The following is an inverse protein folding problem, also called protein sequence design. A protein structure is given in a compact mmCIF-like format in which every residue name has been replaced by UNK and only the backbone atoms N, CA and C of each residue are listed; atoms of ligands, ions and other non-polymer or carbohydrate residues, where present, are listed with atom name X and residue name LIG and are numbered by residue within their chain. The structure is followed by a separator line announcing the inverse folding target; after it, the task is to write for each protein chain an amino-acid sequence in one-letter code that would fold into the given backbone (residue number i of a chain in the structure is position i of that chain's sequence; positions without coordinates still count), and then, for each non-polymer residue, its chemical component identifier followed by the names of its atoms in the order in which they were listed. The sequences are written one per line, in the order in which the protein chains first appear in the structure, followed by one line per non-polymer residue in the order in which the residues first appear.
data_IF_032594948875
#
_entry.id   IF_032594948875
#
_cell.length_a   1.000
_cell.length_b   1.000
_cell.length_c   1.000
_cell.angle_alpha   90.00
_cell.angle_beta   90.00
_cell.angle_gamma   90.00
#
_symmetry.space_group_name_H-M   'P 1'
#
loop_
_entity.id
_entity.type
_entity.pdbx_description
1 polymer ?
#
# COMPACT_ATOMS: atom_id res chain seq x y z
N UNK A 1 15.37 13.94 -0.51
CA UNK A 1 14.25 14.32 -0.95
C UNK A 1 12.73 14.75 -0.39
N UNK A 2 11.94 13.65 -0.84
CA UNK A 2 10.84 14.08 -0.23
C UNK A 2 10.75 14.58 1.05
N UNK A 3 11.03 14.44 2.09
CA UNK A 3 10.76 14.84 3.10
C UNK A 3 11.81 16.42 3.45
N UNK A 4 12.96 17.13 2.83
CA UNK A 4 13.24 18.37 2.50
C UNK A 4 11.80 19.14 1.98
N UNK A 5 11.52 18.73 0.56
CA UNK A 5 10.16 19.13 -0.07
C UNK A 5 9.45 19.53 0.83
N UNK A 6 8.78 18.91 1.97
CA UNK A 6 7.61 18.98 2.85
C UNK A 6 8.14 20.24 3.56
N UNK A 7 9.53 20.07 4.07
CA UNK A 7 9.65 20.91 4.93
C UNK A 7 9.87 22.87 4.59
N UNK A 8 10.32 22.72 2.59
CA UNK A 8 10.48 23.96 2.41
C UNK A 8 9.43 24.56 1.88
N UNK A 9 8.20 23.54 2.24
CA UNK A 9 6.69 24.19 1.58
C UNK A 9 6.53 23.95 0.35
N UNK A 10 7.18 22.94 -0.55
CA UNK A 10 7.29 22.23 -1.65
C UNK A 10 5.67 21.36 -2.12
N UNK A 11 5.68 21.46 -3.40
CA UNK A 11 4.95 20.53 -3.85
C UNK A 11 5.21 18.69 -3.28
N UNK A 12 4.32 18.06 -2.57
CA UNK A 12 4.90 16.57 -2.84
C UNK A 12 5.73 16.13 -4.28
N UNK A 13 7.12 15.62 -3.30
CA UNK A 13 7.62 14.46 -4.83
C UNK A 13 7.06 13.48 -4.82
N UNK A 14 6.49 13.37 -5.88
CA UNK A 14 5.63 12.22 -6.70
C UNK A 14 7.26 10.96 -7.52
N UNK A 15 6.57 10.14 -7.89
CA UNK A 15 8.10 9.52 -8.79
C UNK A 15 6.69 8.31 -9.52
N UNK A 16 7.04 8.28 -11.00
CA UNK A 16 6.28 7.56 -11.56
C UNK A 16 6.89 6.76 -12.90
N UNK A 17 7.29 5.67 -13.43
CA UNK A 17 8.05 4.83 -14.62
C UNK A 17 8.33 5.90 -15.82
N UNK A 18 7.08 6.52 -16.06
CA UNK A 18 6.97 6.96 -17.51
C UNK A 18 7.79 8.82 -17.43
N UNK A 19 7.29 9.22 -16.18
CA UNK A 19 7.69 10.85 -16.04
C UNK A 19 8.84 10.78 -15.19
N UNK A 20 9.10 9.82 -14.28
CA UNK A 20 10.16 10.47 -13.70
C UNK A 20 9.84 10.52 -12.16
N UNK A 21 10.60 11.56 -11.20
CA UNK A 21 10.61 12.08 -10.54
C UNK A 21 9.73 13.35 -10.63
N UNK A 22 8.51 13.49 -10.19
CA UNK A 22 7.70 15.23 -9.84
C UNK A 22 7.31 16.32 -8.95
N UNK A 23 7.89 17.25 -8.82
CA UNK A 23 7.25 18.13 -8.13
C UNK A 23 6.13 18.93 -8.74
N UNK A 24 5.36 18.37 -9.09
CA UNK A 24 3.95 18.88 -9.63
C UNK A 24 2.82 19.20 -8.17
N UNK A 25 1.98 20.37 -8.90
CA UNK A 25 0.75 21.36 -7.96
C UNK A 25 -0.39 20.79 -8.64
N UNK A 26 -0.30 19.90 -9.65
CA UNK A 26 -1.38 19.24 -9.64
C UNK A 26 -1.71 18.11 -8.60
N UNK A 27 -3.27 18.35 -8.20
CA UNK A 27 -3.61 17.32 -7.29
C UNK A 27 -3.57 15.53 -8.19
N UNK A 28 -3.99 15.78 -9.28
CA UNK A 28 -4.39 14.51 -9.74
C UNK A 28 -3.26 13.71 -10.19
N UNK A 29 -2.03 14.34 -10.17
CA UNK A 29 -0.59 13.74 -10.35
C UNK A 29 -0.20 12.64 -8.91
N UNK A 30 -0.68 13.65 -7.82
CA UNK A 30 -0.50 12.83 -5.98
C UNK A 30 -1.25 11.82 -6.03
N UNK A 31 -2.88 11.74 -6.34
CA UNK A 31 -3.81 11.06 -6.48
C UNK A 31 -3.42 9.46 -7.12
N UNK A 32 -3.07 9.73 -8.40
CA UNK A 32 -2.43 8.48 -9.20
C UNK A 32 -1.23 7.73 -8.38
N UNK A 33 -0.37 8.77 -7.57
CA UNK A 33 0.82 8.58 -7.25
C UNK A 33 0.04 7.54 -6.03
N UNK A 34 -0.51 8.06 -4.83
CA UNK A 34 -1.50 7.13 -3.99
C UNK A 34 -1.77 6.03 -4.60
N UNK A 35 -2.46 6.04 -5.56
CA UNK A 35 -3.83 5.08 -5.91
C UNK A 35 -2.54 3.93 -6.22
N UNK A 36 -1.35 4.55 -6.90
CA UNK A 36 -0.24 2.96 -7.71
C UNK A 36 0.65 2.58 -6.55
N UNK A 37 0.54 3.45 -4.96
CA UNK A 37 0.91 2.80 -3.81
C UNK A 37 0.04 2.18 -2.91
N UNK A 38 -1.21 1.86 -3.26
CA UNK A 38 -2.15 0.87 -2.51
C UNK A 38 -2.07 -0.04 -3.46
N UNK A 39 -1.99 -0.18 -4.90
CA UNK A 39 -2.34 -0.95 -5.58
C UNK A 39 -1.00 -2.13 -5.61
N UNK A 40 0.18 -1.12 -5.05
CA UNK A 40 1.54 -1.50 -5.26
C UNK A 40 1.55 -2.59 -3.52
N UNK A 41 1.11 -2.29 -2.51
CA UNK A 41 0.55 -2.17 -1.44
C UNK A 41 -0.52 -3.83 -1.17
N UNK A 42 -1.65 -3.66 -2.21
CA UNK A 42 -2.44 -4.93 -2.01
C UNK A 42 -1.47 -6.03 -2.95
N UNK A 43 -1.08 -5.89 -3.54
CA UNK A 43 -0.44 -6.65 -4.35
C UNK A 43 0.86 -7.31 -3.33
N UNK A 44 1.66 -6.75 -2.17
CA UNK A 44 2.49 -7.05 -1.87
C UNK A 44 1.88 -7.76 -0.80
N UNK A 45 0.61 -7.55 -0.28
CA UNK A 45 0.20 -8.21 1.30
C UNK A 45 -0.52 -9.16 0.96
N UNK A 46 -1.66 -8.95 -0.11
CA UNK A 46 -2.15 -10.32 -0.74
C UNK A 46 -1.03 -11.23 -1.10
N UNK A 47 -0.08 -11.39 -1.70
CA UNK A 47 1.38 -12.61 -1.93
C UNK A 47 1.91 -12.97 -0.68
N UNK A 48 2.16 -11.72 0.57
CA UNK A 48 2.55 -12.18 1.94
C UNK A 48 1.56 -13.28 2.27
N UNK A 49 0.23 -12.73 2.50
CA UNK A 49 -0.77 -13.35 2.99
C UNK A 49 -0.76 -14.66 2.53
N UNK A 50 -0.96 -15.48 1.13
CA UNK A 50 -0.91 -16.53 0.39
C UNK A 50 -0.27 -17.07 0.59
N UNK A 51 0.97 -16.68 -0.36
CA UNK A 51 2.17 -17.41 0.31
C UNK A 51 2.73 -18.02 0.92
N UNK A 52 2.72 -17.12 2.54
CA UNK A 52 3.38 -17.49 3.71
C UNK A 52 2.54 -17.08 4.62
N UNK A 53 1.89 -16.63 5.14
CA UNK A 53 1.18 -16.31 5.99
C UNK A 53 0.19 -17.65 6.35
N UNK A 54 -1.17 -17.84 5.44
CA UNK A 54 -2.25 -18.86 5.48
C UNK A 54 -1.50 -20.30 5.34
N UNK A 55 -0.14 -20.64 4.14
CA UNK A 55 0.33 -22.11 4.38
C UNK A 55 1.44 -21.79 6.35
N UNK A 56 1.31 -20.99 7.08
CA UNK A 56 2.15 -20.87 8.19
C UNK A 56 1.20 -21.50 9.19
N UNK A 57 -0.08 -20.73 8.95
CA UNK A 57 -1.18 -20.90 10.03
C UNK A 57 -1.63 -22.29 9.45
N UNK A 58 -2.04 -23.13 8.61
CA UNK A 58 -2.34 -24.47 7.95
C UNK A 58 -1.92 -25.50 8.51
N UNK A 59 0.07 -25.14 8.83
CA UNK A 59 0.59 -25.66 9.29
C UNK A 59 0.51 -25.70 10.78
N UNK A 60 -0.01 -24.86 11.47
CA UNK A 60 0.23 -24.79 13.01
C UNK A 60 -0.50 -24.00 13.19
N UNK A 61 -1.70 -24.92 13.08
CA UNK A 61 -3.53 -24.54 13.39
C UNK A 61 -3.27 -24.47 14.91
N UNK A 62 -2.87 -24.64 16.41
CA UNK A 62 -3.06 -24.51 17.07
C UNK A 62 -1.87 -22.90 17.99
N UNK A 63 -1.31 -22.40 16.67
CA UNK A 63 -0.44 -21.52 17.12
C UNK A 63 -1.48 -19.94 17.32
N UNK A 64 -1.26 -19.30 18.41
CA UNK A 64 -2.43 -18.94 18.67
C UNK A 64 -1.54 -16.79 17.57
N UNK A 65 -0.43 -16.88 17.48
CA UNK A 65 0.16 -15.51 16.92
C UNK A 65 -0.10 -15.82 15.50
N UNK A 66 0.22 -17.09 14.58
CA UNK A 66 -0.27 -17.24 13.17
C UNK A 66 -1.38 -17.17 13.04
N UNK A 67 -2.79 -17.24 14.64
CA UNK A 67 -4.17 -16.85 13.45
C UNK A 67 -4.29 -15.76 13.88
N UNK A 68 -3.87 -14.97 14.73
CA UNK A 68 -3.95 -13.43 15.45
C UNK A 68 -3.11 -12.55 13.82
N UNK A 69 -2.11 -13.19 13.79
CA UNK A 69 -1.74 -12.43 12.23
C UNK A 69 -2.08 -12.13 11.02
N UNK A 70 -2.91 -13.46 10.81
CA UNK A 70 -3.69 -13.99 9.37
C UNK A 70 -4.93 -12.89 9.68
N UNK A 71 -5.25 -12.88 10.97
CA UNK A 71 -6.25 -12.33 11.02
C UNK A 71 -6.59 -10.48 10.48
N UNK A 72 -5.28 -9.66 11.14
CA UNK A 72 -5.08 -8.44 11.24
C UNK A 72 -4.23 -8.41 9.85
N UNK A 73 -3.75 -9.28 9.25
CA UNK A 73 -3.07 -9.04 7.90
C UNK A 73 -4.45 -8.69 6.60
N UNK A 74 -5.63 -9.81 7.14
CA UNK A 74 -6.43 -10.10 6.51
C UNK A 74 -7.44 -8.62 6.55
N UNK A 75 -7.74 -7.40 7.65
CA UNK A 75 -8.08 -6.71 7.83
C UNK A 75 -7.30 -5.57 6.90
N UNK A 76 -5.92 -5.22 6.66
CA UNK A 76 -5.30 -4.73 6.37
C UNK A 76 -5.55 -4.82 4.74
N UNK A 77 -5.39 -5.84 4.13
CA UNK A 77 -5.85 -6.52 2.63
C UNK A 77 -6.76 -6.19 2.66
N UNK A 78 -8.25 -6.16 3.03
CA UNK A 78 -9.56 -5.54 2.99
C UNK A 78 -9.39 -4.01 2.78
N UNK A 79 -8.43 -3.29 3.56
CA UNK A 79 -8.43 -1.87 3.89
C UNK A 79 -8.22 -1.32 2.33
N UNK A 80 -6.81 -2.00 1.99
CA UNK A 80 -6.19 -2.08 0.78
C UNK A 80 -7.17 -2.29 -0.61
N UNK A 81 -8.03 -3.19 -0.73
CA UNK A 81 -9.16 -3.21 -1.57
C UNK A 81 -10.01 -2.56 -1.62
N UNK A 82 -10.38 -1.60 -0.47
CA UNK A 82 -11.25 -0.65 -0.80
C UNK A 82 -10.27 0.83 -0.79
N UNK A 83 -9.31 1.11 -0.55
CA UNK A 83 -8.44 2.41 -1.24
C UNK A 83 -8.08 1.97 -2.63
N UNK A 84 -7.74 0.85 -3.25
CA UNK A 84 -7.58 0.59 -4.84
C UNK A 84 -8.69 1.09 -5.68
N UNK A 85 -9.34 0.73 -5.42
CA UNK A 85 -11.32 1.02 -5.97
C UNK A 85 -11.87 2.42 -5.69
N UNK A 86 -11.23 3.41 -4.88
CA UNK A 86 -11.81 4.90 -4.75
C UNK A 86 -11.69 5.73 -5.83
N UNK A 87 -12.62 6.01 -6.28
CA UNK A 87 -12.56 7.14 -6.93
C UNK A 87 -13.08 8.49 -6.35
N UNK A 88 -12.04 9.23 -6.58
CA UNK A 88 -12.28 10.27 -5.85
C UNK A 88 -13.46 11.54 -6.88
N UNK A 89 -14.56 11.34 -5.18
CA UNK A 89 -16.05 12.10 -5.40
C UNK A 89 -16.57 13.20 -6.54
#
# INVERSE_FOLDING_TARGET
MRKNAVKDGLPPVTHNRRDGFQLSEDPDVWIAYEQAVFDAELHRMTNFIEGIVAPHTKRTPKDEWARLILDQLGGIRATLEVLSRMERP
#
